data_IF_256582366446
#
_entry.id   IF_256582366446
#
_cell.length_a   1.000
_cell.length_b   1.000
_cell.length_c   1.000
_cell.angle_alpha   90.00
_cell.angle_beta   90.00
_cell.angle_gamma   90.00
#
_symmetry.space_group_name_H-M   'P 1'
#
loop_
_entity.id
_entity.type
_entity.pdbx_description
1 polymer ?
#
# COMPACT_ATOMS: atom_id res chain seq x y z
N UNK A 1 15.79 -20.39 7.58
CA UNK A 1 14.84 -19.26 7.90
C UNK A 1 13.40 -19.75 7.19
N UNK A 2 12.41 -19.46 7.80
CA UNK A 2 11.00 -18.62 6.43
C UNK A 2 10.92 -17.47 6.22
N UNK A 3 10.96 -17.74 4.70
CA UNK A 3 10.58 -16.55 4.67
C UNK A 3 8.93 -16.40 3.82
N UNK A 4 8.98 -15.30 4.09
CA UNK A 4 7.04 -15.32 3.60
C UNK A 4 7.22 -13.97 2.02
N UNK A 5 6.02 -14.23 1.68
CA UNK A 5 6.07 -12.90 0.58
C UNK A 5 5.04 -11.79 1.44
N UNK A 6 5.79 -10.77 0.64
CA UNK A 6 5.33 -9.34 1.48
C UNK A 6 4.76 -8.57 0.59
N UNK A 7 3.99 -7.64 0.21
CA UNK A 7 3.62 -6.63 -0.56
C UNK A 7 3.85 -5.21 0.05
N UNK A 8 4.76 -4.56 -1.07
CA UNK A 8 4.46 -3.24 -0.58
C UNK A 8 4.28 -2.15 -1.20
N UNK A 9 3.49 -1.27 -0.65
CA UNK A 9 2.65 0.12 -1.08
C UNK A 9 3.59 1.44 -0.98
N UNK A 10 4.19 1.75 -1.79
CA UNK A 10 4.59 3.14 -1.69
C UNK A 10 4.16 4.12 -2.11
N UNK A 11 4.22 5.08 -0.99
CA UNK A 11 2.66 6.55 -1.48
C UNK A 11 3.85 7.89 -1.73
N UNK A 12 3.67 8.78 -2.88
CA UNK A 12 4.23 9.65 -3.29
C UNK A 12 5.19 9.42 -4.27
N UNK A 13 5.32 8.53 -4.78
CA UNK A 13 5.86 8.31 -5.76
C UNK A 13 5.30 9.40 -7.16
N UNK A 14 6.44 10.43 -7.71
CA UNK A 14 5.76 11.17 -8.37
C UNK A 14 6.36 11.18 -9.97
N UNK A 15 6.01 11.37 -11.17
CA UNK A 15 7.02 11.22 -12.56
C UNK A 15 7.94 12.33 -12.37
N UNK A 16 7.70 13.55 -11.60
CA UNK A 16 9.41 13.93 -12.04
C UNK A 16 8.91 14.85 -10.48
N UNK A 17 10.85 15.38 -10.59
CA UNK A 17 10.82 16.13 -8.87
C UNK A 17 11.41 15.69 -7.98
N UNK A 18 11.09 16.10 -7.21
CA UNK A 18 11.47 15.27 -5.56
C UNK A 18 11.92 13.71 -5.09
N UNK A 19 10.09 13.39 -5.69
CA UNK A 19 10.37 11.52 -5.51
C UNK A 19 9.97 11.18 -6.47
N UNK A 20 10.77 11.64 -7.87
CA UNK A 20 10.73 10.91 -8.85
C UNK A 20 11.80 9.13 -8.71
N UNK A 21 11.36 8.07 -8.67
CA UNK A 21 12.16 7.07 -8.95
C UNK A 21 11.61 6.21 -9.93
N UNK A 22 12.55 5.52 -10.73
CA UNK A 22 12.47 4.28 -11.25
C UNK A 22 12.33 3.14 -10.79
N UNK A 23 10.94 2.17 -11.53
CA UNK A 23 11.05 0.77 -10.28
C UNK A 23 12.43 -0.22 -10.50
N UNK A 24 13.30 0.23 -11.83
CA UNK A 24 14.36 -0.67 -11.99
C UNK A 24 15.12 -0.55 -10.88
N UNK A 25 15.19 1.15 -10.19
CA UNK A 25 16.10 1.07 -9.46
C UNK A 25 15.80 0.92 -8.06
N UNK A 26 14.17 0.87 -7.94
CA UNK A 26 13.30 0.26 -6.47
C UNK A 26 14.03 -1.62 -6.62
N UNK A 27 14.03 -1.99 -7.28
CA UNK A 27 14.38 -3.00 -7.51
C UNK A 27 15.84 -3.49 -6.93
N UNK A 28 16.59 -2.90 -7.68
CA UNK A 28 18.57 -3.00 -7.50
C UNK A 28 17.97 -2.70 -5.82
N UNK A 29 18.11 -1.38 -5.68
CA UNK A 29 18.31 -0.93 -4.01
C UNK A 29 17.55 -2.36 -3.23
N UNK A 30 16.69 -2.66 -3.42
CA UNK A 30 15.88 -3.50 -2.68
C UNK A 30 16.77 -4.72 -2.51
N UNK A 31 17.31 -5.65 -3.92
CA UNK A 31 17.33 -6.84 -4.01
C UNK A 31 18.82 -6.54 -3.27
N UNK A 32 19.82 -5.54 -3.38
CA UNK A 32 21.12 -5.48 -2.62
C UNK A 32 20.87 -5.32 -1.19
N UNK A 33 19.67 -4.75 -0.82
CA UNK A 33 19.59 -5.00 0.81
C UNK A 33 19.20 -6.30 1.40
N UNK A 34 19.07 -7.48 0.60
CA UNK A 34 18.69 -8.62 1.38
C UNK A 34 17.37 -9.25 0.95
N UNK A 35 16.52 -8.60 0.51
CA UNK A 35 15.51 -8.57 -0.06
C UNK A 35 15.20 -9.52 -1.02
N UNK A 36 14.23 -10.73 -1.21
CA UNK A 36 14.31 -11.90 -2.32
C UNK A 36 13.38 -11.14 -3.38
N UNK A 37 13.67 -11.88 -4.48
CA UNK A 37 12.45 -12.05 -5.37
C UNK A 37 11.72 -10.76 -5.83
N UNK A 38 12.38 -9.77 -5.45
CA UNK A 38 11.89 -7.91 -5.83
C UNK A 38 11.54 -8.20 -6.87
N UNK A 39 9.86 -7.65 -7.57
CA UNK A 39 8.99 -7.49 -8.55
C UNK A 39 7.88 -6.47 -8.37
N UNK A 40 8.01 -5.40 -9.29
CA UNK A 40 7.16 -4.40 -9.12
C UNK A 40 6.21 -4.58 -10.48
N UNK A 41 5.17 -3.70 -10.27
CA UNK A 41 4.16 -3.53 -11.18
C UNK A 41 3.84 -2.42 -11.04
N UNK A 42 3.66 -1.28 -12.73
CA UNK A 42 3.37 -0.64 -12.85
C UNK A 42 4.04 0.66 -11.94
N UNK A 43 4.42 1.93 -11.99
CA UNK A 43 5.22 3.16 -12.20
C UNK A 43 4.75 3.49 -11.15
N UNK A 44 3.69 3.09 -10.09
CA UNK A 44 3.28 3.67 -9.06
C UNK A 44 3.35 3.22 -7.72
N UNK A 45 4.37 2.02 -7.59
CA UNK A 45 5.49 1.47 -6.30
C UNK A 45 4.72 0.60 -5.67
N UNK A 46 3.95 -0.15 -6.30
CA UNK A 46 3.38 -1.67 -6.19
C UNK A 46 4.86 -2.75 -5.72
N UNK A 47 4.95 -3.19 -4.87
CA UNK A 47 5.98 -4.45 -4.60
C UNK A 47 5.77 -5.36 -4.18
N UNK A 48 6.19 -6.73 -4.81
CA UNK A 48 6.30 -8.13 -3.62
C UNK A 48 7.48 -8.44 -4.23
N UNK A 49 7.80 -9.14 -2.40
CA UNK A 49 9.24 -9.70 -2.36
C UNK A 49 9.05 -10.87 -1.22
N UNK A 50 9.82 -11.57 -1.48
CA UNK A 50 10.40 -12.58 -0.11
C UNK A 50 11.45 -12.20 0.94
N UNK A 51 10.83 -12.17 2.22
CA UNK A 51 11.94 -12.20 3.19
C UNK A 51 11.45 -12.88 4.45
N UNK A 52 13.05 -13.09 5.40
CA UNK A 52 12.34 -13.42 6.66
C UNK A 52 11.88 -12.49 7.83
N UNK A 53 12.24 -11.13 7.36
CA UNK A 53 11.67 -9.79 8.64
C UNK A 53 10.31 -9.60 8.21
N UNK A 54 9.94 -9.58 9.38
CA UNK A 54 8.41 -8.88 9.68
C UNK A 54 7.68 -7.55 8.95
N UNK A 55 6.84 -7.42 8.81
CA UNK A 55 6.20 -6.55 8.03
C UNK A 55 6.73 -5.12 8.24
N UNK A 56 6.86 -5.31 9.75
CA UNK A 56 7.14 -3.56 10.08
C UNK A 56 8.58 -3.35 10.14
N UNK A 57 9.81 -4.09 10.04
CA UNK A 57 10.69 -4.55 9.52
C UNK A 57 11.16 -3.68 8.60
N UNK A 58 10.45 -5.26 7.76
CA UNK A 58 10.61 -5.08 6.22
C UNK A 58 10.17 -3.40 5.68
N UNK A 59 8.78 -2.95 6.11
CA UNK A 59 8.43 -1.30 6.28
C UNK A 59 9.58 -0.28 6.12
N UNK A 60 10.18 -0.37 7.65
CA UNK A 60 11.27 0.66 7.87
C UNK A 60 12.46 0.32 6.93
N UNK A 61 13.21 -1.41 6.80
CA UNK A 61 14.57 -0.74 5.91
C UNK A 61 14.30 -0.63 4.43
N UNK A 62 12.58 -0.45 3.93
CA UNK A 62 12.26 -0.09 3.00
C UNK A 62 12.86 1.49 2.25
N UNK A 63 11.99 2.12 3.32
CA UNK A 63 12.05 3.37 3.70
C UNK A 63 13.34 4.19 3.93
N UNK A 64 14.12 3.30 4.14
CA UNK A 64 15.31 3.84 5.14
C UNK A 64 16.72 3.64 3.53
N UNK A 65 16.80 2.83 3.08
CA UNK A 65 17.07 2.03 1.80
C UNK A 65 16.90 3.42 0.47
N UNK A 66 15.87 3.48 0.21
CA UNK A 66 15.28 4.27 -0.83
C UNK A 66 15.46 5.75 -0.37
N UNK A 67 15.52 5.93 0.63
CA UNK A 67 15.93 7.21 1.45
C UNK A 67 17.36 7.80 1.31
N UNK A 68 18.59 6.47 1.38
CA UNK A 68 19.74 6.96 1.64
C UNK A 68 20.32 6.62 0.33
N UNK A 69 19.84 5.36 -0.81
CA UNK A 69 20.07 4.96 -1.83
C UNK A 69 19.82 6.21 -3.10
N UNK A 70 18.16 6.59 -2.99
CA UNK A 70 17.84 6.99 -4.44
C UNK A 70 17.13 8.52 -3.78
N UNK A 71 17.66 9.02 -2.68
CA UNK A 71 17.26 10.52 -2.15
C UNK A 71 15.68 10.53 -2.34
N UNK A 72 15.02 9.75 -2.09
CA UNK A 72 13.03 9.73 -1.82
C UNK A 72 13.18 9.80 -0.74
N UNK A 73 11.82 10.09 -0.12
CA UNK A 73 11.37 10.29 1.29
C UNK A 73 9.64 9.66 1.04
N UNK A 74 9.39 7.99 0.81
CA UNK A 74 8.09 7.77 0.52
C UNK A 74 7.70 6.94 1.45
N UNK A 75 6.51 7.19 2.07
CA UNK A 75 5.59 6.13 2.98
C UNK A 75 5.64 5.14 3.26
N UNK A 76 5.78 4.03 3.47
CA UNK A 76 6.00 2.39 2.94
C UNK A 76 4.79 1.62 3.78
N UNK A 77 4.06 1.40 2.80
CA UNK A 77 2.84 0.14 3.19
C UNK A 77 3.06 -0.99 3.30
N UNK A 78 3.00 -2.00 4.30
CA UNK A 78 3.38 -3.82 4.17
C UNK A 78 2.35 -4.26 4.25
N UNK A 79 1.72 -5.10 3.37
CA UNK A 79 0.61 -6.05 4.26
C UNK A 79 1.28 -7.62 3.39
N UNK A 80 0.85 -8.30 4.28
CA UNK A 80 0.88 -9.90 3.32
C UNK A 80 0.24 -10.15 2.70
N UNK A 81 -0.25 -11.22 1.96
CA UNK A 81 -1.36 -11.63 1.17
C UNK A 81 -2.70 -12.44 2.00
N UNK A 82 -2.02 -12.62 3.13
CA UNK A 82 -3.48 -12.69 3.80
C UNK A 82 -4.15 -11.44 4.57
N UNK A 83 -3.59 -10.48 4.50
CA UNK A 83 -4.08 -9.30 4.62
C UNK A 83 -5.11 -8.85 3.82
N UNK A 84 -4.25 -8.94 2.58
CA UNK A 84 -5.02 -8.20 1.64
C UNK A 84 -6.31 -8.77 1.16
N UNK A 85 -6.69 -10.15 1.39
CA UNK A 85 -7.31 -10.88 1.02
C UNK A 85 -8.53 -10.88 1.50
N UNK A 86 -8.12 -10.23 3.45
CA UNK A 86 -9.30 -10.00 4.18
C UNK A 86 -9.88 -8.70 3.55
N UNK A 87 -9.02 -7.67 3.20
CA UNK A 87 -9.45 -6.12 3.08
C UNK A 87 -10.58 -6.30 2.06
N UNK A 88 -10.39 -7.19 1.08
CA UNK A 88 -10.55 -7.75 -0.45
C UNK A 88 -12.26 -7.83 0.20
N UNK A 89 -11.72 -8.84 0.87
CA UNK A 89 -13.20 -9.56 1.59
C UNK A 89 -13.90 -8.72 2.55
N UNK A 90 -13.84 -7.43 3.34
CA UNK A 90 -14.61 -7.09 3.90
C UNK A 90 -14.58 -5.68 3.14
N UNK A 91 -14.46 -5.88 2.18
CA UNK A 91 -15.41 -4.60 0.94
C UNK A 91 -16.43 -4.37 0.82
N UNK A 92 -17.35 -3.50 1.50
CA UNK A 92 -18.98 -3.42 1.49
C UNK A 92 -19.15 -2.71 0.34
N UNK A 93 -18.51 -2.37 -0.79
CA UNK A 93 -19.08 -1.90 -2.04
C UNK A 93 -19.04 -2.73 -3.16
N UNK A 94 -19.41 -3.83 -3.22
CA UNK A 94 -19.83 -4.93 -3.87
C UNK A 94 -20.97 -5.25 -4.61
N UNK A 95 -21.35 -6.06 -5.44
CA UNK A 95 -22.30 -6.14 -6.31
C UNK A 95 -22.94 -5.44 -7.24
N UNK A 96 -23.85 -5.53 -7.54
CA UNK A 96 -24.35 -5.16 -8.98
C UNK A 96 -24.60 -3.40 -8.69
N UNK A 97 -25.23 -2.94 -7.38
CA UNK A 97 -25.07 -1.77 -7.25
C UNK A 97 -23.89 -0.37 -6.88
N UNK A 98 -22.85 -1.02 -7.31
CA UNK A 98 -21.46 -0.66 -7.39
C UNK A 98 -20.36 -0.46 -8.22
N UNK A 99 -19.82 0.44 -8.83
CA UNK A 99 -18.86 0.04 -9.85
C UNK A 99 -17.21 -0.32 -9.45
N UNK A 100 -16.87 -1.56 -9.52
CA UNK A 100 -15.39 -1.81 -9.10
C UNK A 100 -14.44 -0.81 -9.17
N UNK A 101 -14.62 -0.24 -10.33
CA UNK A 101 -13.46 0.86 -11.11
C UNK A 101 -13.51 1.84 -10.39
N UNK A 102 -14.82 2.07 -9.14
CA UNK A 102 -14.43 3.52 -8.46
C UNK A 102 -14.68 3.53 -6.96
N UNK A 103 -14.11 2.01 -6.56
CA UNK A 103 -13.79 1.70 -5.24
C UNK A 103 -12.52 1.74 -5.17
N UNK A 104 -11.95 2.27 -3.78
CA UNK A 104 -10.72 3.02 -3.51
C UNK A 104 -10.38 2.57 -2.26
N UNK A 105 -9.23 2.09 -1.77
CA UNK A 105 -8.81 2.06 -0.87
C UNK A 105 -7.99 2.49 -0.62
N UNK A 106 -7.76 2.91 1.05
CA UNK A 106 -6.72 3.70 1.54
C UNK A 106 -6.28 2.43 2.71
N UNK A 107 -4.49 2.27 2.75
CA UNK A 107 -3.84 1.33 3.31
C UNK A 107 -2.93 1.86 4.70
N UNK A 108 -2.75 1.41 5.53
CA UNK A 108 -1.78 2.08 6.59
C UNK A 108 -1.09 0.50 7.32
N UNK A 109 -0.19 1.38 7.66
CA UNK A 109 1.01 -0.32 8.77
C UNK A 109 -0.10 0.03 9.93
N UNK A 110 -0.65 0.33 10.65
CA UNK A 110 -1.29 0.25 11.90
C UNK A 110 -2.73 0.22 11.79
N UNK A 111 -3.92 -0.24 12.71
CA UNK A 111 -5.04 -0.13 12.59
C UNK A 111 -5.54 1.11 12.48
N UNK A 112 -6.23 1.13 11.56
CA UNK A 112 -7.55 3.15 11.42
C UNK A 112 -8.78 2.72 12.17
N UNK A 113 -8.97 4.09 12.71
CA UNK A 113 -9.77 4.76 13.62
C UNK A 113 -10.84 5.81 12.87
N UNK A 114 -11.99 5.93 12.93
CA UNK A 114 -12.51 7.07 12.34
C UNK A 114 -12.91 8.05 13.88
N UNK A 115 -11.68 8.24 14.11
CA UNK A 115 -11.72 9.16 15.49
C UNK A 115 -11.98 10.92 15.28
N UNK A 116 -12.22 11.44 13.79
CA UNK A 116 -12.69 12.22 13.38
C UNK A 116 -14.61 12.07 13.14
N UNK A 117 -15.02 11.01 13.34
CA UNK A 117 -16.87 10.63 12.52
C UNK A 117 -17.01 10.97 11.07
N UNK A 118 -15.63 10.52 10.11
CA UNK A 118 -16.00 10.75 9.07
C UNK A 118 -16.97 10.21 8.35
N UNK A 119 -16.78 8.99 8.71
CA UNK A 119 -17.92 7.79 8.09
C UNK A 119 -19.68 8.17 8.41
N UNK A 120 -19.85 8.95 9.12
CA UNK A 120 -21.18 9.41 9.74
C UNK A 120 -21.40 10.60 8.85
N UNK A 121 -20.33 10.81 8.00
CA UNK A 121 -20.66 12.37 7.56
C UNK A 121 -21.51 12.42 6.38
N UNK A 122 -22.42 13.32 5.00
CA UNK A 122 -23.01 12.94 4.53
C UNK A 122 -22.30 13.67 3.27
N UNK A 123 -21.66 12.26 1.99
CA UNK A 123 -20.78 12.87 1.09
C UNK A 123 -21.33 12.89 -0.08
N UNK A 124 -22.93 12.68 -0.19
CA UNK A 124 -23.31 12.43 -1.07
C UNK A 124 -23.91 11.32 -1.83
N UNK A 125 -23.33 11.19 -3.04
CA UNK A 125 -23.60 9.98 -4.32
C UNK A 125 -22.18 9.02 -3.24
N UNK A 126 -21.18 9.90 -2.61
CA UNK A 126 -19.79 9.25 -2.48
C UNK A 126 -20.46 8.64 -1.15
N UNK A 127 -19.48 7.36 -0.77
CA UNK A 127 -19.55 7.03 0.30
C UNK A 127 -18.35 6.40 0.75
N UNK A 128 -18.39 5.93 2.55
CA UNK A 128 -17.02 6.19 3.17
C UNK A 128 -17.10 4.85 4.82
N UNK A 129 -15.97 4.22 4.17
CA UNK A 129 -16.57 3.48 5.16
C UNK A 129 -15.32 2.75 5.92
N UNK A 130 -14.67 3.33 7.32
CA UNK A 130 -13.54 3.40 7.86
C UNK A 130 -13.52 1.77 9.00
N UNK A 131 -12.41 0.92 8.56
CA UNK A 131 -12.54 -0.43 9.02
C UNK A 131 -11.04 -0.47 9.51
N UNK A 132 -10.63 -1.69 10.68
CA UNK A 132 -9.06 -1.56 11.23
C UNK A 132 -7.89 -1.81 9.84
N UNK A 133 -8.69 -2.34 8.92
CA UNK A 133 -7.66 -2.75 8.17
C UNK A 133 -7.35 -1.99 7.25
N UNK A 134 -8.44 -1.65 6.28
CA UNK A 134 -8.50 -0.21 5.27
C UNK A 134 -9.48 0.85 5.89
N UNK A 135 -9.25 2.04 4.94
CA UNK A 135 -10.97 2.49 4.66
C UNK A 135 -11.17 2.71 3.37
N UNK A 136 -12.68 3.00 2.71
CA UNK A 136 -13.27 2.25 1.60
C UNK A 136 -13.85 3.27 1.41
N UNK A 137 -13.78 3.72 -0.16
CA UNK A 137 -13.97 4.49 -0.11
C UNK A 137 -15.20 4.52 -2.18
N UNK A 138 -15.87 4.62 -2.18
CA UNK A 138 -17.35 4.64 -3.59
C UNK A 138 -17.40 6.20 -3.90
N UNK A 139 -16.69 6.39 -5.26
CA UNK A 139 -16.64 7.65 -5.87
C UNK A 139 -17.35 7.95 -7.20
N UNK A 140 -18.54 7.30 -6.91
CA UNK A 140 -19.16 6.79 -8.66
C UNK A 140 -18.87 8.13 -9.19
N UNK A 141 -18.13 9.09 -9.31
CA UNK A 141 -18.13 10.03 -10.87
C UNK A 141 -16.51 10.28 -10.62
#
# INVERSE_FOLDING_TARGET
MNTQTLIAFLRGVMPSGKNAVKMADIRRVLGDSGLHNVRTWIQSGNIALDTALSAADTAALIHERLQTQLNVDLAVIVKTPAELQQILAENPFTGEAYDGKRVFFALANQPLADTAGLAARDFGAEQLRICPQAAYMYIPQ
#
